data_IF_517697441707
#
_entry.id   IF_517697441707
#
_cell.length_a   1.000
_cell.length_b   1.000
_cell.length_c   1.000
_cell.angle_alpha   90.00
_cell.angle_beta   90.00
_cell.angle_gamma   90.00
#
_symmetry.space_group_name_H-M   'P 1'
#
loop_
_entity.id
_entity.type
_entity.pdbx_description
1 polymer ?
#
# COMPACT_ATOMS: atom_id res chain seq x y z
N UNK A 1 -6.76 46.80 -3.70
CA UNK A 1 -6.05 46.38 -3.43
C UNK A 1 -5.79 44.66 -2.65
N UNK A 2 -6.00 45.14 -1.02
CA UNK A 2 -6.54 44.67 0.36
C UNK A 2 -6.77 42.98 -0.26
N UNK A 3 -8.06 43.27 -0.39
CA UNK A 3 -9.01 41.66 -1.02
C UNK A 3 -8.21 40.71 -2.08
N UNK A 4 -7.40 41.10 -2.71
CA UNK A 4 -6.42 40.69 -3.54
C UNK A 4 -5.59 39.77 -3.20
N UNK A 5 -4.49 40.67 -2.11
CA UNK A 5 -3.65 39.86 -1.17
C UNK A 5 -4.15 38.95 -0.26
N UNK A 6 -5.52 39.38 0.55
CA UNK A 6 -5.89 38.22 0.94
C UNK A 6 -6.02 36.56 0.90
N UNK A 7 -7.10 36.62 -0.67
CA UNK A 7 -7.18 35.36 -1.22
C UNK A 7 -6.00 34.80 -1.54
N UNK A 8 -4.53 35.09 -1.99
CA UNK A 8 -3.54 34.36 -2.40
C UNK A 8 -3.07 33.98 -1.01
N UNK A 9 -3.12 34.74 -0.11
CA UNK A 9 -2.98 34.73 1.32
C UNK A 9 -3.71 33.15 2.18
N UNK A 10 -4.73 33.45 1.91
CA UNK A 10 -5.97 31.96 2.46
C UNK A 10 -5.08 31.11 1.35
N UNK A 11 -4.89 31.09 -0.03
CA UNK A 11 -4.70 29.89 -0.38
C UNK A 11 -3.17 29.20 -0.49
N UNK A 12 -2.17 30.05 -0.19
CA UNK A 12 -0.68 29.84 0.47
C UNK A 12 -1.02 28.98 2.27
N UNK A 13 -2.04 30.12 2.68
CA UNK A 13 -1.94 29.20 4.15
C UNK A 13 -2.92 28.03 4.15
N UNK A 14 -4.08 27.83 3.21
CA UNK A 14 -4.51 26.45 3.21
C UNK A 14 -3.23 25.19 3.03
N UNK A 15 -2.74 25.61 1.89
CA UNK A 15 -1.52 24.65 1.11
C UNK A 15 -0.49 24.66 2.13
N UNK A 16 -0.09 25.61 3.37
CA UNK A 16 0.39 25.55 4.67
C UNK A 16 -0.06 24.81 5.12
N UNK A 17 -1.29 24.42 5.72
CA UNK A 17 -2.25 23.88 6.62
C UNK A 17 -1.87 22.58 6.27
N UNK A 18 -2.26 22.47 5.20
CA UNK A 18 -2.31 20.67 4.61
C UNK A 18 -1.06 20.29 4.79
N UNK A 19 0.06 21.23 4.39
CA UNK A 19 1.25 20.55 4.11
C UNK A 19 1.55 20.40 6.17
N UNK A 20 1.27 21.62 6.49
CA UNK A 20 1.48 21.34 8.13
C UNK A 20 1.16 20.14 8.80
N UNK A 21 -0.09 19.29 8.40
CA UNK A 21 -1.12 18.45 9.17
C UNK A 21 -0.39 17.23 8.38
N UNK A 22 -0.10 17.50 7.44
CA UNK A 22 1.24 15.83 6.84
C UNK A 22 2.03 15.72 7.51
N UNK A 23 3.05 16.74 7.68
CA UNK A 23 4.15 17.40 8.84
C UNK A 23 3.72 16.34 10.04
N UNK A 24 2.71 17.62 10.72
CA UNK A 24 2.37 17.42 11.58
C UNK A 24 1.67 15.29 12.64
N UNK A 25 1.50 14.94 11.20
CA UNK A 25 0.81 13.21 11.15
C UNK A 25 2.20 12.76 10.75
N UNK A 26 3.54 13.32 10.63
CA UNK A 26 4.33 12.19 10.54
C UNK A 26 5.22 12.81 11.49
N UNK A 27 5.04 13.60 12.38
CA UNK A 27 5.95 13.53 13.61
C UNK A 27 5.24 12.88 14.75
N UNK A 28 4.16 13.07 14.27
CA UNK A 28 2.91 12.18 15.54
C UNK A 28 2.42 11.07 16.23
N UNK A 29 4.01 10.18 15.18
CA UNK A 29 3.87 8.44 15.16
C UNK A 29 4.89 8.47 15.79
N UNK A 30 6.16 9.07 16.43
CA UNK A 30 7.33 9.11 17.17
C UNK A 30 7.34 9.09 18.58
N UNK A 31 5.81 8.23 18.68
CA UNK A 31 5.70 8.30 20.55
C UNK A 31 6.00 6.90 21.09
N UNK A 32 7.34 6.47 21.30
CA UNK A 32 7.30 5.61 22.16
C UNK A 32 7.23 4.31 22.27
N UNK A 33 7.65 3.81 23.06
CA UNK A 33 7.94 2.07 22.55
C UNK A 33 6.39 1.43 22.98
N UNK A 34 6.77 -0.08 22.74
CA UNK A 34 5.63 -1.37 22.54
C UNK A 34 5.11 -1.55 23.96
N UNK A 35 4.44 -0.19 24.89
CA UNK A 35 3.61 -0.95 25.90
C UNK A 35 2.60 -0.75 25.20
N UNK A 36 2.23 -1.65 24.15
CA UNK A 36 0.74 -1.38 24.38
C UNK A 36 -0.36 -3.00 24.33
N UNK A 37 -1.41 -2.79 24.79
CA UNK A 37 -1.98 -4.21 24.96
C UNK A 37 -2.28 -5.44 24.19
N UNK A 38 -1.92 -6.37 24.24
CA UNK A 38 -1.70 -8.01 23.27
C UNK A 38 -3.53 -8.03 23.31
N UNK A 39 -3.61 -8.10 21.83
CA UNK A 39 -5.09 -8.33 21.28
C UNK A 39 -5.30 -9.42 21.70
N UNK A 40 -6.49 -9.72 22.54
CA UNK A 40 -7.36 -10.90 23.04
C UNK A 40 -7.77 -11.93 21.67
N UNK A 41 -7.63 -12.64 21.62
CA UNK A 41 -8.30 -13.50 20.46
C UNK A 41 -8.51 -15.32 21.43
N UNK A 42 -9.85 -15.67 20.73
CA UNK A 42 -9.84 -17.48 20.87
C UNK A 42 -9.53 -18.66 19.70
N UNK A 43 -8.79 -19.15 20.11
CA UNK A 43 -8.87 -20.16 18.92
C UNK A 43 -9.10 -21.53 19.38
N UNK A 44 -8.94 -22.74 18.22
CA UNK A 44 -8.64 -23.75 18.73
C UNK A 44 -7.37 -24.14 18.82
N UNK A 45 -6.90 -25.04 19.88
CA UNK A 45 -5.66 -25.36 20.09
C UNK A 45 -6.08 -26.94 19.51
N UNK A 46 -4.89 -27.43 18.94
CA UNK A 46 -4.45 -28.95 17.87
C UNK A 46 -4.03 -29.05 18.66
N UNK A 47 -3.11 -29.58 19.59
CA UNK A 47 -2.20 -30.31 20.65
C UNK A 47 -4.01 -30.74 21.51
N UNK A 48 -4.57 -29.68 22.44
CA UNK A 48 -5.43 -30.26 23.86
C UNK A 48 -6.89 -29.85 22.58
N UNK A 49 -6.88 -30.18 21.57
CA UNK A 49 -8.18 -30.11 21.13
C UNK A 49 -9.17 -29.44 21.43
N UNK A 50 -9.17 -28.29 22.54
CA UNK A 50 -9.57 -27.65 23.40
C UNK A 50 -9.56 -25.96 22.56
N UNK A 51 -10.56 -24.97 23.32
CA UNK A 51 -10.42 -23.73 22.73
C UNK A 51 -9.80 -22.96 23.74
N UNK A 52 -8.47 -22.65 23.02
CA UNK A 52 -7.68 -21.92 23.99
C UNK A 52 -7.93 -19.82 23.63
N UNK A 53 -8.13 -18.91 24.38
CA UNK A 53 -7.85 -17.86 25.13
C UNK A 53 -7.23 -17.24 25.71
N UNK A 54 -6.34 -16.09 25.04
CA UNK A 54 -5.30 -15.88 25.28
C UNK A 54 -5.74 -14.62 26.87
N UNK A 55 -7.22 -14.15 26.56
CA UNK A 55 -7.69 -13.19 27.57
C UNK A 55 -7.76 -13.71 29.10
N UNK A 56 -8.02 -15.09 28.83
CA UNK A 56 -7.80 -15.88 30.52
C UNK A 56 -6.65 -16.16 30.92
N UNK A 57 -5.09 -16.16 30.37
CA UNK A 57 -3.43 -16.27 30.74
C UNK A 57 -3.46 -15.05 31.76
N UNK A 58 -4.15 -14.20 32.30
CA UNK A 58 -4.07 -13.17 33.05
C UNK A 58 -3.09 -13.99 34.20
N UNK A 59 -1.95 -13.05 34.48
CA UNK A 59 -1.05 -13.72 35.57
C UNK A 59 -0.01 -14.69 35.03
N UNK A 60 -0.09 -15.13 34.22
CA UNK A 60 0.96 -16.36 33.21
C UNK A 60 1.85 -14.88 32.35
N UNK A 61 3.09 -15.50 32.43
CA UNK A 61 4.11 -14.66 31.25
C UNK A 61 3.80 -15.75 29.77
N UNK A 62 3.53 -14.56 28.51
CA UNK A 62 2.93 -15.92 27.61
C UNK A 62 4.24 -15.71 26.53
N UNK A 63 4.83 -16.91 26.64
CA UNK A 63 5.35 -16.51 25.00
C UNK A 63 4.96 -17.24 23.78
N UNK A 64 4.40 -15.83 23.30
CA UNK A 64 3.76 -16.11 21.70
C UNK A 64 4.66 -15.97 20.58
N UNK A 65 5.11 -17.36 20.20
CA UNK A 65 5.85 -17.75 19.54
C UNK A 65 4.67 -17.68 17.62
N UNK A 66 5.23 -17.05 16.65
CA UNK A 66 5.03 -16.71 15.35
C UNK A 66 5.40 -17.49 14.40
N UNK A 67 4.85 -17.98 13.36
CA UNK A 67 5.68 -18.53 13.10
C UNK A 67 4.89 -19.08 10.91
N UNK A 68 5.51 -19.56 10.25
CA UNK A 68 4.99 -20.25 8.54
C UNK A 68 5.30 -21.41 8.89
N UNK A 69 4.88 -22.39 9.31
CA UNK A 69 5.55 -23.87 8.96
C UNK A 69 4.33 -24.17 8.11
N UNK A 70 4.60 -24.60 6.70
CA UNK A 70 3.62 -25.09 5.70
C UNK A 70 4.48 -25.46 4.79
N UNK A 71 4.06 -26.25 3.86
CA UNK A 71 4.17 -26.76 2.66
C UNK A 71 3.80 -26.29 1.28
N UNK A 72 4.54 -25.53 0.43
CA UNK A 72 6.21 -25.44 0.41
C UNK A 72 6.88 -24.47 1.74
N UNK A 73 7.90 -25.04 2.46
CA UNK A 73 8.56 -24.54 3.39
C UNK A 73 9.69 -23.82 2.57
N UNK A 74 9.84 -22.49 3.60
CA UNK A 74 11.00 -21.34 3.05
C UNK A 74 12.26 -21.85 3.35
N UNK A 75 13.19 -22.19 2.69
CA UNK A 75 14.18 -23.28 2.54
C UNK A 75 15.43 -22.57 3.76
N UNK A 76 14.97 -21.02 3.59
CA UNK A 76 16.17 -20.49 4.58
C UNK A 76 15.92 -19.96 5.77
N UNK A 77 14.62 -20.44 5.67
CA UNK A 77 14.22 -20.17 7.18
C UNK A 77 13.86 -21.41 7.79
N UNK A 78 13.94 -22.22 6.91
CA UNK A 78 13.74 -23.86 8.02
C UNK A 78 14.43 -24.18 8.63
N UNK A 79 15.81 -23.92 8.51
CA UNK A 79 16.82 -24.20 9.65
C UNK A 79 16.56 -23.44 10.84
N UNK A 80 16.12 -21.93 10.93
CA UNK A 80 16.18 -21.14 12.13
C UNK A 80 14.54 -21.34 13.05
N UNK A 81 13.70 -22.02 11.82
CA UNK A 81 12.03 -22.16 12.46
C UNK A 81 12.31 -23.82 12.99
N UNK A 82 13.20 -24.68 12.83
CA UNK A 82 13.45 -25.78 13.56
C UNK A 82 14.37 -25.82 14.55
N UNK A 83 15.51 -25.02 14.62
CA UNK A 83 16.47 -24.74 15.90
C UNK A 83 14.99 -23.86 16.78
N UNK A 84 14.94 -23.00 16.54
CA UNK A 84 13.83 -22.60 17.74
C UNK A 84 12.57 -22.96 18.61
N UNK A 85 12.06 -23.65 17.15
CA UNK A 85 10.89 -24.73 18.03
C UNK A 85 11.73 -25.66 18.82
N UNK A 86 12.77 -26.38 18.58
CA UNK A 86 13.54 -27.23 19.59
C UNK A 86 14.05 -26.17 21.10
N UNK A 87 14.31 -24.99 20.87
CA UNK A 87 14.55 -24.73 21.92
C UNK A 87 13.33 -24.28 22.72
N UNK A 88 12.24 -23.72 22.24
CA UNK A 88 11.02 -23.96 22.96
C UNK A 88 10.53 -25.37 23.35
N UNK A 89 10.82 -26.68 22.59
CA UNK A 89 10.59 -28.22 23.13
C UNK A 89 11.42 -27.99 24.55
N UNK A 90 12.65 -27.75 24.34
CA UNK A 90 13.51 -27.36 25.63
C UNK A 90 12.49 -26.88 27.07
N UNK A 91 12.55 -25.50 27.07
CA UNK A 91 11.58 -24.55 27.71
C UNK A 91 10.66 -25.50 28.32
N UNK A 92 9.95 -25.68 27.21
CA UNK A 92 8.21 -26.52 27.58
C UNK A 92 8.64 -27.31 28.73
N UNK A 93 9.87 -27.83 28.18
CA UNK A 93 10.24 -29.30 29.45
C UNK A 93 10.50 -28.83 30.91
N UNK A 94 11.26 -27.98 30.94
CA UNK A 94 11.23 -27.07 32.44
C UNK A 94 10.26 -27.00 33.54
N UNK A 95 9.29 -27.17 32.72
CA UNK A 95 8.04 -26.97 33.59
C UNK A 95 8.21 -25.90 34.61
N UNK A 96 8.48 -24.62 33.92
CA UNK A 96 8.18 -23.41 34.63
C UNK A 96 6.93 -22.71 34.86
N UNK A 97 6.84 -22.34 36.47
CA UNK A 97 5.20 -22.19 37.10
C UNK A 97 5.32 -21.29 36.26
N UNK A 98 3.99 -20.44 36.15
CA UNK A 98 3.05 -19.60 35.29
C UNK A 98 3.57 -19.14 34.18
N UNK A 99 3.94 -19.85 33.35
CA UNK A 99 4.71 -19.93 31.88
C UNK A 99 3.43 -20.34 30.93
N UNK A 100 3.08 -19.72 29.94
CA UNK A 100 2.01 -20.16 28.55
C UNK A 100 3.03 -20.39 27.68
N UNK A 101 3.57 -21.12 26.58
CA UNK A 101 3.72 -21.29 25.41
C UNK A 101 3.10 -21.71 24.52
N UNK A 102 2.48 -20.66 23.58
CA UNK A 102 1.97 -20.52 22.78
C UNK A 102 2.47 -20.49 20.97
N UNK A 103 2.66 -21.15 20.12
CA UNK A 103 2.68 -21.60 18.80
C UNK A 103 1.52 -21.07 17.77
N UNK A 104 1.56 -19.90 17.24
CA UNK A 104 0.65 -19.41 16.50
C UNK A 104 1.17 -19.43 14.88
N UNK A 105 0.60 -20.49 13.93
CA UNK A 105 1.15 -20.71 12.93
C UNK A 105 0.08 -20.22 11.70
N UNK A 106 0.99 -19.77 10.92
CA UNK A 106 0.22 -18.86 10.00
C UNK A 106 0.09 -19.89 8.41
N UNK A 107 -1.06 -20.28 8.01
CA UNK A 107 -1.38 -21.15 6.93
C UNK A 107 -2.17 -20.37 5.66
N UNK A 108 -1.52 -20.22 5.02
CA UNK A 108 -1.90 -19.77 3.57
C UNK A 108 -1.87 -20.97 2.34
N UNK A 109 -1.53 -22.01 2.44
CA UNK A 109 -1.94 -23.36 2.04
C UNK A 109 -2.75 -24.50 2.85
N UNK A 110 -4.02 -24.27 2.64
CA UNK A 110 -4.57 -25.12 3.34
C UNK A 110 -4.95 -26.83 3.05
N UNK A 111 -4.20 -27.10 1.65
CA UNK A 111 -4.09 -27.96 1.47
C UNK A 111 -2.42 -29.06 2.05
N UNK A 112 -1.52 -28.05 2.49
CA UNK A 112 -0.63 -28.63 3.43
C UNK A 112 -0.87 -29.05 4.63
N UNK A 113 0.48 -30.11 5.16
CA UNK A 113 0.08 -30.84 6.18
C UNK A 113 -0.06 -29.95 7.55
N UNK A 114 -0.70 -30.39 8.30
CA UNK A 114 -0.63 -29.33 9.63
C UNK A 114 0.91 -28.65 10.09
N UNK A 115 0.99 -27.68 10.52
CA UNK A 115 2.39 -26.97 10.52
C UNK A 115 2.41 -27.87 12.35
N UNK A 116 2.17 -28.21 13.25
CA UNK A 116 1.87 -29.16 14.24
C UNK A 116 2.25 -30.40 13.78
N UNK A 117 1.73 -31.15 12.95
CA UNK A 117 2.11 -32.51 12.51
C UNK A 117 3.28 -32.37 11.77
N UNK A 118 3.74 -31.15 10.63
CA UNK A 118 5.07 -31.25 10.03
C UNK A 118 6.29 -30.81 11.56
N UNK A 119 6.15 -30.28 12.48
CA UNK A 119 7.09 -30.48 13.94
C UNK A 119 7.15 -31.37 14.11
N UNK A 120 6.14 -32.17 14.32
CA UNK A 120 6.31 -33.11 14.86
C UNK A 120 6.78 -34.94 14.54
N UNK A 121 6.34 -34.67 13.02
CA UNK A 121 6.96 -35.84 12.00
C UNK A 121 8.50 -35.89 11.22
N UNK A 122 8.46 -34.21 10.71
CA UNK A 122 9.80 -34.12 10.05
C UNK A 122 11.17 -33.24 10.80
N UNK A 123 10.43 -33.00 12.28
CA UNK A 123 11.46 -32.43 12.93
C UNK A 123 11.73 -33.02 14.18
N UNK A 124 10.97 -34.23 14.33
CA UNK A 124 10.76 -35.13 15.52
C UNK A 124 10.55 -34.39 16.70
N UNK A 125 9.81 -33.38 17.01
CA UNK A 125 9.41 -32.59 18.29
C UNK A 125 8.26 -33.17 19.20
N UNK A 126 8.63 -32.77 20.15
CA UNK A 126 6.96 -33.55 21.12
C UNK A 126 6.47 -31.84 21.59
N UNK A 127 5.33 -31.73 20.86
CA UNK A 127 5.53 -30.13 20.98
C UNK A 127 3.64 -30.51 22.16
N UNK A 128 4.50 -29.89 23.57
CA UNK A 128 3.46 -30.21 24.67
C UNK A 128 3.03 -28.84 25.12
N UNK A 129 2.94 -27.52 24.18
CA UNK A 129 2.02 -26.59 24.34
C UNK A 129 1.33 -26.55 23.38
N UNK A 130 0.38 -25.18 23.66
CA UNK A 130 -0.71 -24.62 22.54
C UNK A 130 -0.23 -24.47 21.71
N UNK A 131 -1.17 -25.03 20.48
CA UNK A 131 -0.32 -24.58 19.01
C UNK A 131 -1.56 -24.31 17.99
N UNK A 132 -2.02 -23.14 17.35
CA UNK A 132 -3.10 -22.83 16.33
C UNK A 132 -2.70 -22.53 15.33
N UNK A 133 -3.03 -22.88 14.64
CA UNK A 133 -3.05 -23.36 12.67
C UNK A 133 -4.14 -21.99 12.57
N UNK A 134 -3.70 -20.88 12.10
CA UNK A 134 -4.26 -19.50 11.68
C UNK A 134 -4.15 -19.53 10.19
N UNK A 135 -5.09 -19.99 9.70
CA UNK A 135 -5.68 -19.73 8.20
C UNK A 135 -5.55 -18.07 7.49
N UNK A 136 -5.31 -18.10 6.25
CA UNK A 136 -5.83 -16.89 5.63
C UNK A 136 -7.57 -16.67 5.48
N UNK A 137 -7.83 -15.54 6.13
CA UNK A 137 -7.23 -14.02 6.22
C UNK A 137 -6.38 -13.94 7.31
N UNK A 138 -5.95 -14.79 8.33
CA UNK A 138 -5.08 -14.78 9.21
C UNK A 138 -5.75 -13.30 10.24
N UNK A 139 -7.20 -14.56 10.97
CA UNK A 139 -7.76 -13.20 11.63
C UNK A 139 -7.23 -13.12 13.01
N UNK A 140 -6.27 -13.76 13.44
CA UNK A 140 -5.49 -13.77 14.85
C UNK A 140 -4.17 -13.01 14.59
N UNK A 141 -3.30 -14.02 13.34
CA UNK A 141 -2.26 -13.23 13.40
C UNK A 141 -2.05 -11.84 12.84
N UNK A 142 -3.32 -11.40 11.94
CA UNK A 142 -3.08 -10.28 11.37
C UNK A 142 -2.91 -9.14 12.43
N UNK A 143 -3.85 -9.63 13.66
CA UNK A 143 -3.96 -8.44 14.85
C UNK A 143 -2.18 -7.99 15.16
N UNK A 144 -1.15 -9.20 15.47
CA UNK A 144 -0.29 -9.13 15.68
C UNK A 144 1.22 -8.34 14.95
N UNK A 145 0.28 -8.58 13.39
CA UNK A 145 1.36 -8.25 12.86
C UNK A 145 2.28 -7.01 12.39
N UNK A 146 2.61 -6.08 13.47
CA UNK A 146 3.27 -5.41 13.87
C UNK A 146 4.34 -5.71 14.22
N UNK A 147 4.29 -6.63 14.88
CA UNK A 147 5.06 -7.34 16.24
C UNK A 147 5.89 -8.67 15.30
N UNK A 148 5.62 -9.21 14.28
CA UNK A 148 6.39 -9.94 13.65
C UNK A 148 6.96 -9.21 12.24
N UNK A 149 6.97 -8.08 11.88
CA UNK A 149 7.22 -7.71 11.05
C UNK A 149 8.52 -6.78 10.95
N UNK A 150 9.43 -7.11 10.66
CA UNK A 150 10.95 -6.37 10.92
C UNK A 150 11.12 -5.61 9.48
N UNK A 151 11.62 -4.05 9.50
CA UNK A 151 11.63 -3.31 8.48
C UNK A 151 10.75 -3.69 6.77
N UNK A 152 9.35 -3.67 7.20
CA UNK A 152 8.57 -4.53 6.35
C UNK A 152 8.52 -5.89 5.60
N UNK A 153 9.89 -7.04 6.26
CA UNK A 153 10.18 -7.87 5.44
C UNK A 153 9.01 -8.80 7.01
N UNK A 154 8.52 -10.19 6.88
CA UNK A 154 8.17 -11.10 7.82
C UNK A 154 9.21 -12.00 8.56
N UNK A 155 9.11 -11.84 9.79
CA UNK A 155 10.44 -12.78 10.35
C UNK A 155 9.74 -13.63 10.62
N UNK A 156 10.12 -15.14 10.03
CA UNK A 156 9.79 -16.55 10.15
C UNK A 156 11.44 -17.33 10.77
N UNK A 157 11.30 -17.35 11.98
CA UNK A 157 10.06 -17.26 13.15
C UNK A 157 10.14 -15.80 13.87
N UNK A 158 9.22 -15.45 14.47
CA UNK A 158 9.42 -14.37 15.89
C UNK A 158 8.90 -15.20 16.82
N UNK A 159 9.43 -14.21 17.82
CA UNK A 159 8.46 -14.51 19.70
C UNK A 159 8.15 -13.37 20.36
N UNK A 160 7.10 -13.12 21.04
CA UNK A 160 6.73 -11.76 21.68
C UNK A 160 6.50 -12.57 22.50
N UNK A 161 7.11 -11.26 23.58
CA UNK A 161 7.06 -11.61 24.83
C UNK A 161 5.43 -10.81 25.98
N UNK A 162 4.64 -11.42 26.44
CA UNK A 162 3.57 -10.48 26.59
C UNK A 162 3.62 -11.02 28.64
N UNK A 163 3.50 -9.68 29.15
CA UNK A 163 3.50 -10.26 30.60
C UNK A 163 1.98 -10.32 30.83
N UNK A 164 2.34 -10.76 32.47
CA UNK A 164 0.74 -11.06 33.31
C UNK A 164 -0.27 -10.54 33.44
N UNK A 165 -0.55 -9.42 33.08
CA UNK A 165 -1.06 -8.14 32.77
C UNK A 165 -1.48 -8.07 31.33
N UNK A 166 -1.28 -8.73 30.15
CA UNK A 166 -0.99 -9.16 28.88
C UNK A 166 -0.72 -7.87 27.95
N UNK A 167 0.31 -6.97 28.69
CA UNK A 167 1.20 -5.98 28.04
C UNK A 167 2.08 -6.50 27.01
N UNK A 168 2.38 -6.09 25.89
CA UNK A 168 3.76 -6.37 25.01
C UNK A 168 5.06 -6.27 25.58
N UNK A 169 6.37 -6.80 26.11
CA UNK A 169 7.52 -6.17 26.82
C UNK A 169 7.85 -6.41 26.19
N UNK A 170 8.11 -7.25 24.71
CA UNK A 170 8.90 -7.56 23.91
C UNK A 170 9.27 -8.76 22.91
N UNK A 171 10.23 -8.14 22.01
CA UNK A 171 9.74 -8.80 20.75
C UNK A 171 11.15 -9.62 20.16
N UNK A 172 11.14 -10.43 19.86
CA UNK A 172 13.01 -11.33 19.42
C UNK A 172 11.74 -11.55 17.20
N UNK A 173 12.62 -10.59 17.03
CA UNK A 173 12.68 -11.42 15.16
C UNK A 173 14.05 -12.25 15.13
N UNK A 174 13.96 -13.35 14.85
CA UNK A 174 14.83 -14.59 14.66
C UNK A 174 15.05 -14.80 13.30
N UNK A 175 14.67 -14.46 12.41
CA UNK A 175 15.30 -14.64 10.64
C UNK A 175 13.82 -13.37 9.95
N UNK A 176 14.92 -12.59 9.12
CA UNK A 176 13.76 -12.15 8.23
C UNK A 176 14.16 -12.47 6.88
N UNK A 177 12.90 -12.69 5.80
CA UNK A 177 13.10 -12.91 5.05
C UNK A 177 13.40 -11.79 4.22
N UNK A 178 14.76 -11.74 3.21
CA UNK A 178 15.39 -10.89 2.77
C UNK A 178 16.88 -9.89 3.61
N UNK A 179 16.27 -10.23 4.61
CA UNK A 179 17.23 -9.41 5.70
C UNK A 179 18.24 -10.69 6.76
N UNK A 180 17.95 -11.90 6.27
CA UNK A 180 18.54 -12.68 7.46
C UNK A 180 18.73 -12.60 8.63
N UNK A 181 19.77 -13.02 9.20
CA UNK A 181 19.69 -13.31 10.71
C UNK A 181 19.22 -11.95 11.33
N UNK A 182 18.23 -11.66 12.41
CA UNK A 182 18.50 -10.45 13.05
C UNK A 182 18.52 -10.84 14.32
N UNK A 183 17.95 -11.05 14.92
CA UNK A 183 17.99 -11.50 17.00
C UNK A 183 18.49 -13.09 16.78
N UNK A 184 18.00 -14.01 15.83
CA UNK A 184 18.73 -15.48 15.99
C UNK A 184 18.49 -16.29 16.89
N UNK A 185 18.35 -17.31 16.78
CA UNK A 185 17.54 -18.52 17.69
C UNK A 185 18.20 -18.13 19.12
N UNK A 186 16.89 -17.69 19.78
CA UNK A 186 16.33 -17.71 21.62
C UNK A 186 16.77 -19.23 22.10
N UNK A 187 18.29 -18.97 22.86
CA UNK A 187 18.23 -20.14 23.87
C UNK A 187 16.56 -20.77 24.75
N UNK A 188 16.96 -21.97 25.00
CA UNK A 188 16.17 -22.19 26.18
C UNK A 188 16.49 -20.89 27.94
N UNK A 189 17.36 -21.00 27.88
CA UNK A 189 18.05 -20.20 29.16
C UNK A 189 18.00 -19.15 29.17
N UNK A 190 18.27 -18.14 28.08
CA UNK A 190 17.98 -16.74 27.48
C UNK A 190 16.31 -17.16 28.16
N UNK A 191 15.68 -17.63 27.38
CA UNK A 191 14.02 -17.03 27.25
C UNK A 191 13.71 -17.67 28.64
N UNK A 192 13.85 -18.46 29.75
CA UNK A 192 14.08 -18.57 30.90
C UNK A 192 14.12 -17.77 32.09
N UNK A 193 15.38 -17.26 32.04
CA UNK A 193 16.09 -15.85 32.48
C UNK A 193 15.25 -14.76 32.13
N UNK A 194 14.83 -14.48 30.67
CA UNK A 194 13.74 -13.21 30.23
C UNK A 194 12.33 -13.76 31.05
N UNK A 195 11.86 -14.72 30.63
CA UNK A 195 10.34 -15.15 31.77
C UNK A 195 10.72 -14.55 33.25
N UNK A 196 11.83 -14.71 34.37
CA UNK A 196 12.03 -15.01 35.36
C UNK A 196 12.00 -13.12 35.79
N UNK A 197 12.39 -12.67 34.68
CA UNK A 197 12.45 -11.27 35.01
C UNK A 197 11.06 -10.78 35.11
N UNK A 198 10.65 -11.12 34.07
CA UNK A 198 9.33 -10.34 33.47
C UNK A 198 8.50 -10.88 34.77
N UNK A 199 8.70 -11.90 35.40
CA UNK A 199 7.29 -12.24 36.60
C UNK A 199 8.33 -11.48 37.80
N UNK A 200 9.79 -11.07 38.02
CA UNK A 200 10.14 -10.19 39.20
C UNK A 200 9.64 -8.94 39.50
N UNK A 201 9.08 -8.52 38.17
CA UNK A 201 8.93 -7.25 37.27
C UNK A 201 10.19 -6.39 37.01
N UNK A 202 11.49 -7.13 37.15
CA UNK A 202 12.96 -6.54 36.10
C UNK A 202 12.84 -6.23 35.27
N UNK A 203 11.94 -6.76 34.65
CA UNK A 203 11.71 -5.98 33.14
C UNK A 203 11.91 -4.65 32.72
N UNK A 204 13.21 -3.86 32.96
CA UNK A 204 12.89 -2.64 32.75
C UNK A 204 12.89 -2.19 31.12
N UNK A 205 13.90 -2.59 30.20
CA UNK A 205 13.93 -2.66 28.92
C UNK A 205 12.88 -3.16 28.33
N UNK A 206 12.00 -2.43 26.90
CA UNK A 206 11.05 -3.24 26.13
C UNK A 206 12.23 -3.53 25.16
N UNK A 207 12.46 -4.95 24.62
CA UNK A 207 12.95 -5.39 23.50
C UNK A 207 12.83 -5.52 22.79
N UNK A 208 13.57 -4.85 21.27
CA UNK A 208 12.48 -5.45 19.92
C UNK A 208 12.50 -3.99 19.30
N UNK A 209 12.64 -3.84 18.26
CA UNK A 209 11.76 -2.80 17.04
C UNK A 209 10.76 -3.43 16.33
N UNK A 210 9.39 -3.06 16.99
CA UNK A 210 8.25 -2.72 16.11
C UNK A 210 8.11 -2.49 14.85
N UNK A 211 7.25 -2.93 14.13
CA UNK A 211 6.98 -2.06 13.08
C UNK A 211 6.72 -0.90 13.39
N UNK A 212 6.67 0.34 12.98
CA UNK A 212 5.59 1.55 12.78
C UNK A 212 4.72 1.58 11.85
N UNK A 213 3.69 0.94 11.95
CA UNK A 213 2.46 0.86 11.04
C UNK A 213 2.53 1.57 10.04
N UNK A 214 2.17 1.44 8.90
CA UNK A 214 1.27 2.67 7.73
C UNK A 214 0.70 3.75 8.02
N UNK A 215 0.95 4.63 8.56
CA UNK A 215 0.21 6.34 9.11
C UNK A 215 -0.31 6.78 8.08
N UNK A 216 -1.26 7.32 8.20
CA UNK A 216 -1.92 8.30 7.03
C UNK A 216 -1.28 9.72 7.20
N UNK A 217 -0.11 9.90 7.64
CA UNK A 217 0.96 10.45 7.05
C UNK A 217 1.82 9.80 6.45
N UNK A 218 2.47 8.92 6.55
CA UNK A 218 3.38 7.51 5.39
C UNK A 218 2.17 7.39 4.20
N UNK A 219 0.92 7.66 4.19
CA UNK A 219 -0.09 7.43 2.87
C UNK A 219 0.20 8.89 2.63
N UNK A 220 -0.16 9.72 2.53
CA UNK A 220 0.18 11.44 2.28
C UNK A 220 1.41 11.77 1.67
N UNK A 221 2.81 11.45 2.07
CA UNK A 221 3.80 11.26 1.82
C UNK A 221 3.93 10.42 0.23
N UNK A 222 3.67 8.80 0.53
CA UNK A 222 3.83 8.53 -0.40
C UNK A 222 2.71 8.79 -1.90
N UNK A 223 1.59 9.34 -1.55
CA UNK A 223 1.07 10.10 -2.82
C UNK A 223 1.51 11.26 -3.31
N UNK A 224 2.42 12.21 -2.19
CA UNK A 224 3.27 13.16 -2.04
C UNK A 224 4.31 12.56 -3.61
N UNK A 225 5.10 11.70 -3.28
CA UNK A 225 6.33 11.03 -4.42
C UNK A 225 5.54 10.02 -5.39
N UNK A 226 4.55 9.66 -5.09
CA UNK A 226 4.19 9.07 -5.99
C UNK A 226 3.66 10.22 -7.31
N UNK A 227 3.53 11.27 -6.90
CA UNK A 227 2.75 12.61 -7.87
C UNK A 227 4.24 12.63 -8.86
N UNK A 228 5.36 12.57 -8.40
CA UNK A 228 7.16 12.75 -9.08
C UNK A 228 6.78 11.61 -10.31
N UNK A 229 6.26 10.13 -10.16
CA UNK A 229 6.28 9.67 -10.77
C UNK A 229 6.23 10.05 -12.69
N UNK A 230 6.94 8.66 -13.21
CA UNK A 230 7.00 9.65 -14.95
C UNK A 230 5.18 9.39 -15.79
N UNK A 231 4.80 8.65 -15.24
CA UNK A 231 3.17 8.03 -15.52
C UNK A 231 2.42 9.79 -15.37
N UNK A 232 2.59 10.21 -14.05
CA UNK A 232 1.67 11.40 -13.28
C UNK A 232 2.41 12.60 -14.22
N UNK A 233 3.58 12.34 -14.39
CA UNK A 233 4.14 14.23 -15.09
C UNK A 233 3.24 14.00 -16.48
N UNK A 234 3.18 12.80 -17.17
CA UNK A 234 2.93 12.73 -18.62
C UNK A 234 1.33 13.01 -18.15
N UNK A 235 0.70 12.64 -17.85
CA UNK A 235 -0.92 13.13 -17.86
C UNK A 235 -1.25 14.37 -16.89
N UNK A 236 -0.01 14.83 -16.44
CA UNK A 236 -0.54 15.75 -16.01
C UNK A 236 0.43 16.94 -17.17
N UNK A 237 0.96 17.08 -17.99
CA UNK A 237 1.50 17.55 -19.09
C UNK A 237 -0.11 17.96 -19.85
N UNK A 238 -0.58 16.42 -20.23
CA UNK A 238 -1.97 16.99 -21.24
C UNK A 238 -2.89 17.36 -20.54
N UNK A 239 -3.09 17.44 -19.38
CA UNK A 239 -4.16 18.26 -18.88
C UNK A 239 -3.66 19.71 -19.10
N UNK A 240 -2.32 20.42 -18.45
CA UNK A 240 -1.99 21.64 -18.50
C UNK A 240 -2.23 21.93 -20.43
N UNK A 241 -1.56 21.20 -21.26
CA UNK A 241 -1.69 21.38 -22.73
C UNK A 241 -3.77 21.64 -22.54
N UNK A 242 -4.60 20.93 -21.65
CA UNK A 242 -6.34 21.00 -22.57
C UNK A 242 -6.75 22.55 -22.02
N UNK A 243 -6.26 22.47 -20.40
CA UNK A 243 -5.91 23.86 -19.69
C UNK A 243 -5.97 24.98 -20.08
N UNK A 244 -4.41 24.97 -20.62
CA UNK A 244 -4.07 26.01 -21.40
C UNK A 244 -4.99 26.17 -22.73
N UNK A 245 -4.43 25.34 -23.69
CA UNK A 245 -5.71 25.35 -24.54
C UNK A 245 -7.16 26.28 -24.56
N UNK A 246 -7.53 26.52 -23.47
CA UNK A 246 -8.64 26.89 -23.30
C UNK A 246 -8.33 28.18 -22.91
N UNK A 247 -7.67 28.69 -22.03
CA UNK A 247 -7.09 30.12 -21.76
C UNK A 247 -6.62 31.11 -22.42
N UNK A 248 -6.13 29.83 -24.07
CA UNK A 248 -5.92 31.13 -25.05
C UNK A 248 -6.71 31.57 -26.10
N UNK A 249 -7.99 30.87 -25.91
CA UNK A 249 -8.75 31.05 -27.18
C UNK A 249 -9.74 31.88 -26.49
N UNK A 250 -9.83 33.89 -26.04
CA UNK A 250 -9.88 34.60 -26.01
C UNK A 250 -10.01 35.38 -26.54
N UNK A 251 -10.13 36.02 -28.01
CA UNK A 251 -10.18 36.80 -28.98
C UNK A 251 -8.63 37.47 -28.51
N UNK A 252 -8.12 37.52 -30.04
CA UNK A 252 -7.51 38.77 -30.49
C UNK A 252 -7.39 40.38 -29.66
N UNK A 253 -6.36 40.84 -28.66
CA UNK A 253 -5.62 42.04 -29.43
C UNK A 253 -4.20 42.02 -28.20
N UNK A 254 -3.03 41.89 -29.17
CA UNK A 254 -1.91 42.37 -27.99
C UNK A 254 -2.80 44.26 -27.11
N UNK A 255 -2.64 43.48 -26.36
CA UNK A 255 -2.59 45.13 -25.08
C UNK A 255 -2.89 44.28 -23.78
N UNK A 256 -2.03 45.38 -22.46
CA UNK A 256 -2.22 45.91 -21.10
C UNK A 256 -2.05 44.40 -20.37
N UNK A 257 -0.51 44.20 -20.01
CA UNK A 257 0.18 44.01 -18.88
C UNK A 257 -0.35 44.01 -17.38
N UNK A 258 -0.41 43.38 -16.79
CA UNK A 258 -0.19 43.95 -14.76
C UNK A 258 -1.81 43.48 -14.20
N UNK A 259 -3.20 42.86 -15.01
CA UNK A 259 -3.95 43.44 -14.24
C UNK A 259 -4.95 41.71 -14.23
N UNK A 260 -4.43 40.89 -15.10
CA UNK A 260 -5.16 40.04 -15.32
C UNK A 260 -4.58 38.68 -14.92
N UNK A 261 -3.30 38.51 -14.02
CA UNK A 261 -3.01 37.29 -13.33
C UNK A 261 -3.66 36.73 -12.52
N UNK A 262 -3.84 37.51 -11.43
CA UNK A 262 -4.56 37.35 -9.99
C UNK A 262 -5.96 36.09 -10.30
N UNK A 263 -6.55 37.02 -11.01
CA UNK A 263 -8.10 35.77 -12.07
C UNK A 263 -7.96 34.79 -12.35
N UNK A 264 -6.65 34.62 -13.16
CA UNK A 264 -6.57 33.42 -13.65
C UNK A 264 -5.67 32.04 -12.42
N UNK A 265 -4.61 32.71 -11.35
CA UNK A 265 -4.08 32.19 -10.27
C UNK A 265 -5.46 31.56 -9.67
N UNK A 266 -6.23 32.54 -9.27
CA UNK A 266 -7.49 32.12 -8.16
C UNK A 266 -8.36 31.15 -9.01
N UNK A 267 -8.74 30.69 -10.43
CA UNK A 267 -9.39 29.76 -10.90
C UNK A 267 -8.21 28.40 -11.17
N UNK A 268 -7.28 28.96 -11.59
CA UNK A 268 -5.91 27.68 -11.29
C UNK A 268 -6.13 27.24 -10.10
N UNK A 269 -6.15 27.36 -9.07
CA UNK A 269 -6.40 27.13 -7.43
C UNK A 269 -7.41 26.34 -7.59
N UNK A 270 -8.60 26.97 -7.42
CA UNK A 270 -9.96 25.70 -7.63
C UNK A 270 -10.26 24.63 -8.80
N UNK A 271 -9.36 25.12 -9.65
CA UNK A 271 -9.31 23.84 -10.92
C UNK A 271 -8.38 22.37 -10.37
N UNK A 272 -7.45 22.91 -9.82
CA UNK A 272 -6.16 21.89 -9.03
C UNK A 272 -7.32 21.29 -7.64
N UNK A 273 -7.99 22.15 -6.91
CA UNK A 273 -8.54 21.46 -5.51
C UNK A 273 -9.88 20.80 -6.48
N UNK A 274 -10.38 21.02 -7.41
CA UNK A 274 -11.42 20.08 -8.00
C UNK A 274 -11.19 18.86 -8.49
N UNK A 275 -9.91 18.84 -9.25
CA UNK A 275 -9.21 17.81 -9.92
C UNK A 275 -8.82 16.57 -8.62
N UNK A 276 -7.99 17.67 -7.75
CA UNK A 276 -7.36 16.69 -6.72
C UNK A 276 -8.59 15.84 -5.88
N UNK A 277 -10.01 16.68 -5.52
CA UNK A 277 -11.32 16.44 -5.37
C UNK A 277 -11.80 14.81 -5.80
N UNK A 278 -11.31 15.19 -7.49
CA UNK A 278 -12.08 14.06 -7.91
C UNK A 278 -10.99 12.76 -8.13
N UNK A 279 -9.81 12.96 -8.13
CA UNK A 279 -9.25 11.84 -7.85
C UNK A 279 -8.89 11.33 -6.42
N UNK A 280 -9.10 11.98 -5.64
CA UNK A 280 -9.54 11.71 -4.01
C UNK A 280 -10.53 10.59 -3.98
N UNK A 281 -11.32 10.65 -4.47
CA UNK A 281 -13.23 10.26 -4.64
C UNK A 281 -13.09 8.89 -5.33
N UNK A 282 -12.15 8.88 -6.50
CA UNK A 282 -11.74 7.59 -6.96
C UNK A 282 -11.29 6.53 -6.32
N UNK A 283 -9.76 6.85 -6.11
CA UNK A 283 -9.36 6.41 -5.08
C UNK A 283 -9.85 5.30 -3.62
N UNK A 284 -10.69 6.53 -2.91
CA UNK A 284 -11.71 5.94 -1.90
C UNK A 284 -12.44 4.75 -2.49
N UNK A 285 -13.23 4.67 -3.62
CA UNK A 285 -14.01 3.67 -4.28
C UNK A 285 -13.05 2.58 -4.28
N UNK A 286 -11.87 2.65 -5.17
CA UNK A 286 -10.87 1.51 -5.22
C UNK A 286 -10.53 0.99 -3.90
N UNK A 287 -9.86 2.01 -3.01
CA UNK A 287 -9.59 1.55 -1.45
C UNK A 287 -10.99 0.95 -0.84
N UNK A 288 -12.51 1.35 -0.75
CA UNK A 288 -13.57 0.15 -0.43
C UNK A 288 -13.34 -1.18 -1.25
N UNK A 289 -13.41 -1.06 -2.95
CA UNK A 289 -13.65 -1.87 -3.59
C UNK A 289 -12.61 -3.36 -3.04
N UNK A 290 -11.46 -2.51 -3.19
CA UNK A 290 -9.98 -3.59 -2.89
C UNK A 290 -10.13 -4.67 -1.67
N UNK A 291 -10.79 -3.81 -0.14
CA UNK A 291 -10.80 -3.82 0.92
C UNK A 291 -12.11 -5.04 0.80
N UNK A 292 -13.20 -4.56 0.21
CA UNK A 292 -14.08 -5.83 -0.33
C UNK A 292 -13.87 -6.43 -1.00
N UNK A 293 -13.16 -6.89 -2.23
CA UNK A 293 -12.71 -7.90 -2.70
C UNK A 293 -11.35 -8.96 -2.52
N UNK A 294 -10.21 -8.49 -1.81
CA UNK A 294 -9.69 -9.12 -1.36
C UNK A 294 -9.33 -10.37 -1.18
N UNK A 295 -10.35 -10.89 -0.74
CA UNK A 295 -10.52 -12.25 0.16
C UNK A 295 -10.84 -13.15 -1.42
N UNK A 296 -11.00 -12.21 -2.57
CA UNK A 296 -11.42 -13.18 -3.96
C UNK A 296 -10.62 -13.31 -4.78
N UNK A 297 -9.42 -12.06 -4.58
CA UNK A 297 -8.57 -12.14 -6.12
C UNK A 297 -6.78 -12.74 -5.38
N UNK A 298 -6.73 -13.27 -4.67
CA UNK A 298 -5.68 -14.08 -3.75
C UNK A 298 -5.16 -15.42 -4.54
N UNK A 299 -6.45 -15.92 -5.16
CA UNK A 299 -6.37 -17.50 -5.19
C UNK A 299 -6.92 -17.61 -6.87
N UNK A 300 -6.66 -16.50 -7.58
CA UNK A 300 -6.85 -17.24 -9.30
C UNK A 300 -5.55 -16.32 -9.92
N UNK A 301 -4.80 -17.50 -10.58
CA UNK A 301 -3.79 -16.94 -11.47
C UNK A 301 -4.35 -15.95 -12.89
N UNK A 302 -5.59 -16.62 -12.85
CA UNK A 302 -6.14 -15.74 -14.09
C UNK A 302 -6.27 -14.26 -13.94
N UNK A 303 -6.39 -13.71 -12.43
CA UNK A 303 -6.50 -12.51 -12.49
C UNK A 303 -5.45 -11.48 -12.95
N UNK A 304 -4.00 -12.09 -12.45
CA UNK A 304 -2.59 -11.81 -12.83
C UNK A 304 -2.42 -11.70 -14.06
N UNK A 305 -3.32 -13.05 -15.60
CA UNK A 305 -3.02 -13.18 -16.33
C UNK A 305 -3.55 -11.98 -17.33
N UNK A 306 -5.06 -11.39 -16.74
CA UNK A 306 -5.87 -10.47 -17.15
C UNK A 306 -5.32 -9.09 -17.08
N UNK A 307 -4.68 -8.72 -16.28
CA UNK A 307 -3.77 -7.49 -15.75
C UNK A 307 -2.55 -7.67 -16.39
N UNK A 308 -1.92 -8.48 -16.59
CA UNK A 308 -0.67 -8.58 -17.39
C UNK A 308 -0.62 -8.24 -19.16
N UNK A 309 -2.18 -9.03 -19.89
CA UNK A 309 -2.41 -8.99 -20.87
C UNK A 309 -2.45 -7.38 -21.14
N UNK A 310 -3.56 -6.52 -20.29
CA UNK A 310 -4.11 -5.45 -20.39
C UNK A 310 -2.96 -4.23 -20.09
N UNK A 311 -1.91 -4.83 -19.38
CA UNK A 311 -0.67 -3.93 -19.66
C UNK A 311 0.27 -3.97 -20.02
N UNK A 312 0.11 -5.09 -20.99
CA UNK A 312 0.92 -5.11 -22.28
C UNK A 312 0.48 -4.73 -23.58
N UNK A 313 -0.95 -4.76 -23.63
CA UNK A 313 -1.44 -4.33 -24.84
C UNK A 313 -1.67 -2.42 -25.03
N UNK A 314 -1.80 -2.03 -23.17
CA UNK A 314 -1.73 -0.75 -22.81
C UNK A 314 -0.22 -0.01 -23.44
N UNK A 315 0.98 -0.38 -22.45
CA UNK A 315 2.07 -0.07 -23.27
C UNK A 315 2.55 -0.31 -24.30
N UNK A 316 1.92 -1.46 -25.26
CA UNK A 316 2.13 -0.90 -26.67
C UNK A 316 1.87 -0.23 -27.27
N UNK A 317 0.38 0.08 -26.89
CA UNK A 317 -0.01 1.41 -27.66
C UNK A 317 0.42 2.82 -27.55
N UNK A 318 0.99 3.14 -26.55
CA UNK A 318 1.76 4.01 -26.05
C UNK A 318 2.89 3.80 -26.55
N UNK A 319 3.62 2.89 -27.19
CA UNK A 319 5.30 3.30 -27.61
C UNK A 319 4.94 3.54 -28.81
N UNK A 320 3.98 2.59 -29.74
CA UNK A 320 3.58 2.44 -30.89
C UNK A 320 2.24 2.88 -31.46
N UNK A 321 1.82 4.25 -31.40
CA UNK A 321 0.90 4.77 -31.82
C UNK A 321 0.78 5.34 -33.34
N UNK A 322 1.52 5.17 -34.10
CA UNK A 322 1.62 4.78 -35.23
C UNK A 322 1.66 3.46 -36.61
N UNK A 323 1.71 2.73 -35.99
CA UNK A 323 2.21 1.58 -36.20
C UNK A 323 1.12 0.51 -36.15
N UNK A 324 0.20 1.02 -34.79
CA UNK A 324 -0.83 0.26 -35.29
C UNK A 324 -2.41 0.50 -36.41
N UNK A 325 -1.96 1.87 -36.58
CA UNK A 325 -3.19 2.80 -37.65
C UNK A 325 -2.85 1.75 -39.02
N UNK A 326 -1.85 0.94 -39.25
CA UNK A 326 -1.89 0.54 -40.49
C UNK A 326 -1.86 -0.95 -40.72
N UNK A 327 -2.05 -1.96 -39.49
CA UNK A 327 -2.01 -3.20 -39.71
C UNK A 327 -2.85 -4.19 -38.60
N UNK A 328 -3.62 -3.74 -37.72
CA UNK A 328 -4.51 -4.30 -36.97
C UNK A 328 -6.19 -3.53 -37.10
N UNK A 329 -6.63 -4.32 -38.08
CA UNK A 329 -8.02 -4.45 -38.23
C UNK A 329 -8.50 -5.38 -37.19
N UNK A 330 -8.35 -5.00 -36.03
CA UNK A 330 -9.22 -5.92 -34.62
C UNK A 330 -10.90 -5.25 -34.71
N UNK A 331 -11.50 -6.10 -35.71
CA UNK A 331 -13.27 -5.38 -35.36
C UNK A 331 -13.79 -5.36 -34.39
N UNK A 332 -13.49 -4.77 -33.35
CA UNK A 332 -14.55 -4.24 -32.05
C UNK A 332 -14.76 -3.13 -31.60
N UNK A 333 -13.92 -2.12 -32.43
CA UNK A 333 -14.36 -0.76 -32.39
C UNK A 333 -14.17 -0.10 -33.72
N UNK A 334 -14.48 -0.50 -34.73
CA UNK A 334 -14.55 0.46 -35.71
C UNK A 334 -15.71 1.53 -35.94
N UNK A 335 -14.93 2.64 -35.06
CA UNK A 335 -15.89 4.27 -35.10
C UNK A 335 -15.93 3.82 -36.84
N UNK A 336 -16.72 3.75 -37.57
CA UNK A 336 -17.14 4.11 -38.56
C UNK A 336 -17.13 5.33 -38.93
N UNK A 337 -16.31 5.96 -39.90
CA UNK A 337 -16.34 7.40 -40.71
C UNK A 337 -17.60 6.92 -41.25
N UNK A 338 -18.23 7.70 -41.47
CA UNK A 338 -19.99 7.43 -42.44
C UNK A 338 -21.12 7.03 -41.64
N UNK A 339 -21.63 8.59 -41.49
CA UNK A 339 -22.95 8.56 -40.89
C UNK A 339 -23.57 8.04 -39.81
N UNK A 340 -23.18 8.35 -38.48
CA UNK A 340 -24.10 8.75 -37.56
C UNK A 340 -23.07 9.10 -36.17
N UNK A 341 -22.80 10.06 -35.72
CA UNK A 341 -21.99 10.82 -34.84
C UNK A 341 -22.54 10.08 -33.36
N UNK A 342 -21.09 9.42 -33.27
CA UNK A 342 -21.15 8.79 -31.80
C UNK A 342 -21.41 9.72 -30.53
N UNK A 343 -22.44 9.15 -29.68
CA UNK A 343 -22.89 10.23 -28.43
C UNK A 343 -21.70 10.80 -27.52
N UNK A 344 -20.98 9.91 -27.66
CA UNK A 344 -19.51 10.51 -26.66
C UNK A 344 -19.02 12.05 -27.10
N UNK A 345 -18.87 11.97 -28.73
CA UNK A 345 -18.48 13.40 -28.95
C UNK A 345 -19.48 14.52 -29.44
N UNK A 346 -20.44 13.75 -28.79
CA UNK A 346 -21.89 14.85 -28.74
C UNK A 346 -22.21 15.70 -27.21
N UNK A 347 -21.78 14.93 -26.43
CA UNK A 347 -22.35 15.02 -25.12
C UNK A 347 -21.12 15.78 -24.50
N UNK A 348 -19.80 15.22 -24.35
CA UNK A 348 -18.53 15.70 -24.27
C UNK A 348 -18.19 17.23 -24.59
N UNK A 349 -18.59 17.91 -25.39
CA UNK A 349 -18.26 19.48 -26.04
C UNK A 349 -19.48 20.33 -25.34
N UNK A 350 -20.57 19.22 -25.42
CA UNK A 350 -21.98 20.36 -24.67
C UNK A 350 -21.43 20.19 -23.24
N UNK A 351 -21.13 19.42 -22.48
CA UNK A 351 -21.15 19.84 -21.08
C UNK A 351 -19.75 20.38 -20.52
N UNK A 352 -18.85 20.16 -21.85
CA UNK A 352 -17.59 21.56 -21.58
C UNK A 352 -17.66 23.05 -21.48
N UNK A 353 -18.85 23.54 -22.38
CA UNK A 353 -19.27 24.52 -22.69
C UNK A 353 -20.19 25.34 -21.32
N UNK A 354 -20.24 24.74 -20.11
CA UNK A 354 -21.19 25.41 -18.96
C UNK A 354 -19.89 25.44 -17.72
N UNK A 355 -19.00 25.07 -17.44
CA UNK A 355 -18.08 25.29 -16.60
C UNK A 355 -16.87 24.94 -16.28
N UNK A 356 -15.53 26.21 -16.16
CA UNK A 356 -14.33 24.88 -16.02
C UNK A 356 -13.99 24.22 -15.20
N UNK A 357 -14.79 24.07 -13.95
CA UNK A 357 -14.83 24.07 -12.85
C UNK A 357 -14.90 22.29 -12.69
N UNK A 358 -16.07 21.74 -13.25
CA UNK A 358 -16.79 20.48 -13.73
C UNK A 358 -15.71 20.14 -14.88
N UNK A 359 -15.28 20.32 -15.81
CA UNK A 359 -14.00 20.01 -16.28
C UNK A 359 -12.79 19.60 -16.01
N UNK A 360 -12.29 19.84 -14.79
CA UNK A 360 -11.67 19.77 -14.01
C UNK A 360 -11.73 18.55 -12.79
N UNK A 361 -12.66 18.35 -12.29
CA UNK A 361 -13.26 17.39 -11.44
C UNK A 361 -13.54 16.13 -12.21
N UNK A 362 -14.19 16.08 -13.46
CA UNK A 362 -14.03 15.23 -14.19
C UNK A 362 -12.41 14.26 -15.33
N UNK A 363 -11.84 15.35 -14.91
CA UNK A 363 -10.22 14.93 -15.61
C UNK A 363 -9.99 14.41 -14.51
N UNK A 364 -9.87 15.06 -13.10
CA UNK A 364 -9.45 13.83 -12.42
C UNK A 364 -10.05 12.71 -11.79
N UNK A 365 -11.08 12.59 -12.01
CA UNK A 365 -11.61 10.67 -12.24
C UNK A 365 -10.97 10.10 -13.91
N UNK A 366 -10.73 10.37 -14.40
CA UNK A 366 -9.95 10.00 -15.88
C UNK A 366 -8.93 9.89 -15.65
N UNK A 367 -8.14 11.02 -15.21
CA UNK A 367 -6.75 10.27 -14.81
C UNK A 367 -6.27 9.22 -13.85
N UNK A 368 -7.38 9.33 -12.72
CA UNK A 368 -7.27 8.01 -11.35
C UNK A 368 -7.32 7.00 -11.97
N UNK A 369 -8.30 6.61 -13.24
CA UNK A 369 -8.46 5.58 -13.96
C UNK A 369 -7.50 5.19 -15.05
N UNK A 370 -6.55 6.43 -15.81
CA UNK A 370 -5.24 6.22 -16.13
C UNK A 370 -3.96 5.82 -16.00
N UNK A 371 -4.40 6.56 -14.05
CA UNK A 371 -3.27 6.11 -13.26
C UNK A 371 -3.07 4.49 -12.94
N UNK A 372 -3.99 3.51 -12.85
CA UNK A 372 -4.24 2.07 -12.23
C UNK A 372 -3.18 2.10 -12.57
N UNK A 373 -2.91 1.24 -13.90
CA UNK A 373 -2.00 0.63 -14.45
C UNK A 373 -0.40 0.61 -13.70
N UNK A 374 -0.13 1.88 -13.82
CA UNK A 374 1.25 2.21 -13.16
C UNK A 374 1.42 1.80 -11.58
N UNK A 375 -0.05 2.29 -10.76
CA UNK A 375 -0.65 2.14 -9.32
C UNK A 375 -0.13 0.95 -8.84
N UNK A 376 -0.74 0.32 -9.82
CA UNK A 376 -1.25 -1.74 -9.07
C UNK A 376 0.62 -1.64 -9.03
N UNK A 377 1.83 -1.76 -9.56
CA UNK A 377 2.57 -2.18 -9.16
C UNK A 377 3.53 -1.30 -8.00
N UNK A 378 3.13 0.14 -7.76
CA UNK A 378 3.80 0.67 -6.80
C UNK A 378 3.09 0.41 -5.79
N UNK A 379 1.60 0.42 -5.44
CA UNK A 379 0.48 0.12 -4.58
C UNK A 379 0.65 -1.02 -4.13
N UNK A 380 0.69 -2.06 -4.74
CA UNK A 380 0.65 -3.55 -4.72
C UNK A 380 1.08 -4.18 -2.96
N UNK A 381 2.68 -3.68 -2.25
CA UNK A 381 2.57 -3.90 -1.56
C UNK A 381 1.87 -3.37 0.01
N UNK A 382 1.78 -2.15 -0.10
CA UNK A 382 0.76 -1.30 0.26
C UNK A 382 -0.40 -1.70 0.81
N UNK A 383 -0.91 -2.30 -0.27
CA UNK A 383 -2.36 -2.94 -0.91
C UNK A 383 -2.58 -4.51 0.15
N UNK A 384 -1.75 -5.01 -0.36
CA UNK A 384 -1.74 -6.28 1.00
C UNK A 384 -0.89 -6.10 2.17
N UNK A 385 -0.87 -5.43 2.42
CA UNK A 385 -0.48 -4.75 3.47
C UNK A 385 -1.89 -4.82 4.56
N UNK A 386 -2.41 -3.79 3.69
CA UNK A 386 -4.03 -3.53 4.05
C UNK A 386 -4.69 -4.26 4.16
N UNK A 387 -4.65 -5.43 2.86
CA UNK A 387 -5.44 -6.92 3.36
C UNK A 387 -5.01 -7.46 4.24
N UNK A 388 -3.84 -7.74 4.54
CA UNK A 388 -3.31 -8.42 5.77
C UNK A 388 -3.78 -8.23 7.42
N UNK A 389 -3.93 -6.74 7.14
CA UNK A 389 -4.87 -6.68 8.59
C UNK A 389 -6.27 -6.63 8.36
N UNK A 390 -6.61 -6.82 9.52
CA UNK A 390 -8.39 -7.14 9.62
C UNK A 390 -8.72 -5.54 9.86
N UNK A 391 -8.01 -4.65 8.99
CA UNK A 391 -9.05 -3.07 8.73
C UNK A 391 -10.05 -3.21 8.14
N UNK A 392 -11.04 -2.09 9.03
CA UNK A 392 -12.63 -1.98 8.34
C UNK A 392 -12.78 -1.29 6.90
N UNK A 393 -13.83 -1.71 5.76
CA UNK A 393 -13.17 -1.02 4.67
C UNK A 393 -13.12 0.31 4.28
N UNK A 394 -13.82 0.88 5.72
CA UNK A 394 -14.26 2.46 5.91
C UNK A 394 -12.22 3.30 6.40
N UNK A 395 -11.57 2.23 6.70
CA UNK A 395 -10.02 2.66 7.21
C UNK A 395 -9.43 2.74 5.73
N UNK A 396 -9.59 1.27 4.95
CA UNK A 396 -8.64 1.17 3.76
C UNK A 396 -9.49 2.14 2.85
N UNK A 397 -10.51 2.55 2.74
CA UNK A 397 -10.62 3.81 1.66
C UNK A 397 -10.21 4.81 2.39
N UNK A 398 -10.49 5.55 3.55
CA UNK A 398 -9.73 6.45 3.81
C UNK A 398 -7.97 7.03 4.33
N UNK A 399 -7.27 5.27 3.97
CA UNK A 399 -6.32 5.62 3.62
C UNK A 399 -5.66 6.51 1.94
N UNK A 400 -6.42 5.00 1.13
CA UNK A 400 -6.76 5.86 -0.09
C UNK A 400 -7.20 7.11 -0.64
N UNK A 401 -7.61 7.85 0.12
CA UNK A 401 -8.07 8.90 0.08
C UNK A 401 -7.22 10.09 0.77
N UNK A 402 -6.25 9.57 1.62
CA UNK A 402 -5.30 10.54 1.74
C UNK A 402 -4.24 10.39 0.99
N UNK A 403 -3.96 9.63 0.73
CA UNK A 403 -2.92 9.23 -0.40
C UNK A 403 -3.29 9.90 -1.84
N UNK A 404 -4.61 10.17 -2.16
CA UNK A 404 -5.24 10.67 -3.13
C UNK A 404 -4.92 12.66 -3.10
N UNK A 405 -5.57 12.76 -1.66
CA UNK A 405 -4.77 14.30 -1.59
C UNK A 405 -3.77 14.81 -1.58
N UNK A 406 -2.57 13.65 -0.91
CA UNK A 406 -1.28 13.76 -1.19
C UNK A 406 -0.43 14.01 -2.30
N UNK A 407 -1.31 12.93 -3.86
CA UNK A 407 -1.13 13.34 -4.68
C UNK A 407 -1.33 14.49 -5.28
N UNK A 408 -2.45 15.40 -4.62
CA UNK A 408 -2.96 16.42 -5.85
C UNK A 408 -2.01 17.80 -4.95
N UNK A 409 -1.32 17.35 -3.95
CA UNK A 409 -0.22 18.51 -3.32
C UNK A 409 0.47 19.22 -4.29
N UNK A 410 1.19 18.43 -5.25
CA UNK A 410 2.60 18.93 -6.23
C UNK A 410 1.38 19.49 -7.30
N UNK A 411 0.12 18.91 -7.63
CA UNK A 411 -0.66 19.14 -9.11
C UNK A 411 -1.12 20.80 -8.54
N UNK A 412 -1.56 21.17 -7.30
CA UNK A 412 -2.68 22.23 -7.39
C UNK A 412 -1.34 23.59 -7.58
N UNK A 413 0.11 24.01 -6.94
CA UNK A 413 0.66 24.34 -7.97
C UNK A 413 1.28 24.86 -9.05
N UNK A 414 1.28 23.54 -9.63
CA UNK A 414 1.17 23.33 -11.04
C UNK A 414 0.46 23.58 -11.84
N UNK A 415 -1.51 24.07 -11.46
CA UNK A 415 -2.41 24.05 -12.06
C UNK A 415 -2.49 25.56 -11.85
N UNK A 416 -1.76 26.24 -10.46
CA UNK A 416 -1.83 27.40 -10.04
C UNK A 416 -1.25 28.42 -11.08
N UNK A 417 0.24 27.71 -11.33
CA UNK A 417 1.48 28.83 -12.19
C UNK A 417 1.52 28.33 -13.72
N UNK A 418 0.71 27.13 -14.27
CA UNK A 418 1.13 26.26 -15.58
C UNK A 418 0.48 27.63 -16.41
N UNK A 419 -0.89 28.46 -15.87
CA UNK A 419 -1.10 29.34 -17.30
C UNK A 419 0.03 30.95 -17.12
N UNK A 420 1.04 30.67 -16.73
CA UNK A 420 1.69 31.57 -16.89
C UNK A 420 3.36 30.90 -17.49
N UNK A 421 3.45 29.46 -17.18
CA UNK A 421 4.48 28.58 -18.02
C UNK A 421 4.24 28.34 -19.52
N UNK A 422 3.03 28.11 -19.30
CA UNK A 422 2.89 27.20 -20.50
C UNK A 422 3.20 28.02 -21.96
N UNK A 423 3.12 29.22 -22.68
CA UNK A 423 3.12 29.93 -23.41
C UNK A 423 4.94 30.41 -23.86
N UNK A 424 5.72 30.03 -22.98
CA UNK A 424 7.29 30.17 -22.77
C UNK A 424 8.07 28.63 -23.05
N UNK A 425 7.33 27.43 -22.29
CA UNK A 425 7.89 26.77 -21.98
C UNK A 425 7.44 25.45 -22.73
N UNK A 426 6.19 25.35 -22.98
CA UNK A 426 5.39 24.70 -24.10
C UNK A 426 6.23 23.93 -24.86
N UNK A 427 6.77 24.17 -26.02
CA UNK A 427 6.91 23.59 -26.74
C UNK A 427 8.27 22.58 -26.60
N UNK A 428 9.73 23.21 -25.60
CA UNK A 428 10.33 22.18 -25.09
C UNK A 428 9.37 21.04 -24.20
N UNK A 429 9.01 21.77 -23.37
CA UNK A 429 8.37 20.24 -22.54
C UNK A 429 7.46 19.35 -23.25
N UNK A 430 6.49 19.73 -24.40
CA UNK A 430 5.74 19.00 -25.37
C UNK A 430 7.05 18.18 -25.62
N UNK A 431 7.83 18.40 -26.23
CA UNK A 431 8.59 17.40 -26.93
C UNK A 431 9.54 16.78 -25.63
N UNK A 432 9.18 17.08 -24.73
CA UNK A 432 10.59 15.89 -23.54
C UNK A 432 9.85 14.88 -23.19
N UNK A 433 8.25 15.32 -22.91
CA UNK A 433 6.93 15.19 -22.74
C UNK A 433 6.12 13.31 -23.45
N UNK A 434 7.17 14.03 -24.80
CA UNK A 434 6.92 12.66 -25.94
C UNK A 434 8.01 11.24 -25.73
N UNK A 435 9.18 11.62 -25.55
CA UNK A 435 10.52 10.90 -25.13
C UNK A 435 10.08 9.87 -23.75
N UNK A 436 9.95 10.80 -22.93
CA UNK A 436 9.03 10.37 -21.47
C UNK A 436 8.16 9.73 -21.68
N UNK A 437 7.15 9.35 -22.07
CA UNK A 437 5.93 8.81 -22.72
C UNK A 437 6.31 7.23 -22.89
N UNK A 438 7.08 7.49 -24.49
CA UNK A 438 7.60 6.87 -24.64
C UNK A 438 8.56 5.56 -24.13
N UNK A 439 9.70 6.09 -23.02
CA UNK A 439 10.44 5.57 -22.36
C UNK A 439 9.23 4.73 -21.26
N UNK A 440 8.41 5.51 -21.17
CA UNK A 440 7.66 5.10 -19.91
C UNK A 440 6.52 3.39 -20.45
N UNK A 441 6.28 4.11 -21.28
CA UNK A 441 5.34 3.01 -22.04
C UNK A 441 6.13 1.49 -22.85
N UNK A 442 7.23 1.40 -22.62
CA UNK A 442 8.84 0.68 -22.61
C UNK A 442 8.00 0.12 -21.73
N UNK A 443 8.64 0.35 -20.78
CA UNK A 443 8.79 0.45 -19.00
C UNK A 443 7.72 -0.73 -18.73
N UNK A 444 6.35 -0.32 -18.86
CA UNK A 444 5.02 -1.09 -18.69
C UNK A 444 4.89 -2.09 -19.45
N UNK A 445 5.42 -1.60 -20.62
CA UNK A 445 5.33 -3.19 -21.97
C UNK A 445 6.48 -4.54 -21.08
N UNK A 446 7.25 -3.89 -20.55
CA UNK A 446 8.37 -5.02 -20.08
C UNK A 446 7.61 -5.57 -18.66
N UNK A 447 7.36 -4.11 -17.98
CA UNK A 447 6.56 -5.14 -16.75
C UNK A 447 5.47 -6.24 -16.95
N UNK A 448 4.75 -5.72 -17.78
CA UNK A 448 3.92 -6.83 -18.49
C UNK A 448 4.02 -8.29 -19.04
N UNK A 449 5.42 -8.25 -19.48
CA UNK A 449 5.89 -9.53 -20.04
C UNK A 449 6.26 -9.66 -18.53
N UNK A 450 7.09 -9.41 -17.53
CA UNK A 450 7.55 -10.01 -16.55
C UNK A 450 6.46 -10.59 -15.97
N UNK A 451 4.99 -10.03 -15.94
CA UNK A 451 4.04 -10.15 -15.00
C UNK A 451 3.04 -11.50 -15.99
N UNK A 452 3.50 -11.93 -16.89
CA UNK A 452 3.15 -12.47 -17.88
C UNK A 452 4.31 -13.90 -17.73
N UNK A 453 5.21 -13.52 -18.11
CA UNK A 453 6.41 -14.69 -17.77
C UNK A 453 6.62 -15.11 -16.46
N UNK A 454 6.41 -14.91 -15.17
CA UNK A 454 5.92 -14.95 -14.29
C UNK A 454 4.84 -16.28 -14.16
N UNK A 455 4.01 -16.32 -14.38
CA UNK A 455 2.90 -17.42 -14.55
C UNK A 455 3.31 -18.35 -15.19
N UNK A 456 4.36 -18.08 -16.33
CA UNK A 456 4.85 -19.18 -17.24
C UNK A 456 6.12 -19.96 -16.22
N UNK A 457 5.86 -20.18 -15.01
CA UNK A 457 7.21 -20.69 -14.20
C UNK A 457 8.48 -20.30 -14.34
N UNK A 458 9.13 -19.23 -14.88
CA UNK A 458 10.16 -18.81 -15.32
C UNK A 458 10.45 -17.19 -14.13
N UNK A 459 10.97 -17.63 -12.47
CA UNK A 459 11.09 -17.34 -11.53
C UNK A 459 12.57 -16.37 -12.39
N UNK A 460 12.04 -14.87 -12.33
CA UNK A 460 13.35 -14.18 -12.71
C UNK A 460 13.51 -13.66 -11.12
N UNK A 461 13.20 -13.15 -9.64
CA UNK A 461 14.01 -13.29 -8.87
C UNK A 461 12.60 -13.66 -7.59
#
# INVERSE_FOLDING_TARGET
MHMKRAKLFLALLIVFLIVAVAIYGIFSSSENGIVEKAPCFEALDIHENTTYSLCNEKGNVTLLHITQLETPVCLECEKYMREQLSELDKVAARNITNLTIVTLNLRKNSFSESGYEIARKYYALNISWHWIEDFEPFQIAGKYQKLYTYKNAFSNPAIVLIDGTLNIVGVYHIYCMGYGVVDGVRSAASLADDVEKIKQGEWGTIKGEAYQGLTFGGMFVLGVLTSVSPCSIVLLIAMLSYTGARGGRGKGTLEKETGATTRNLFTGFWVGVLFTLGMALVFFVFGCLISYIGYFIQSSPLFFLIAGVLLLIIGIRTIFPDLLRGRLKFTLFKARKGGKESWVHRVYPRIQQHSVYVAAFFLGILFAVGWAPCAISLFFPVLVFVMAQNVSVLTGGLLMFVFGLGHGVPVIPLTMFGSTASTKIGSKYVQAGKWIEKIFGLVVAIIGVLFILRLSGIYLW
#
